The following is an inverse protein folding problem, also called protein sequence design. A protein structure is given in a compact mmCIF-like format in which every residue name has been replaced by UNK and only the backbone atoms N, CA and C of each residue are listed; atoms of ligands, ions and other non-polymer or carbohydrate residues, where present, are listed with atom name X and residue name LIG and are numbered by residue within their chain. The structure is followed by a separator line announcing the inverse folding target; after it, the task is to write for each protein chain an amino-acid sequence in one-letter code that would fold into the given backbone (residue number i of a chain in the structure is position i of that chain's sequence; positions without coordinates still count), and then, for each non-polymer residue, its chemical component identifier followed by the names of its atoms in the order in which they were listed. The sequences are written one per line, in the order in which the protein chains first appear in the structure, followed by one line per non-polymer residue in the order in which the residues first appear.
data_IF_499496005278
#
_entry.id   IF_499496005278
#
_cell.length_a   1.000
_cell.length_b   1.000
_cell.length_c   1.000
_cell.angle_alpha   90.00
_cell.angle_beta   90.00
_cell.angle_gamma   90.00
#
_symmetry.space_group_name_H-M   'P 1'
#
loop_
_entity.id
_entity.type
_entity.pdbx_description
1 polymer ?
#
# COMPACT_ATOMS: atom_id res chain seq x y z
N UNK A 1 5.03 -23.42 -14.49
CA UNK A 1 5.02 -21.53 -14.41
C UNK A 1 5.38 -21.65 -13.20
N UNK A 2 6.30 -20.18 -13.65
CA UNK A 2 7.21 -19.29 -12.74
C UNK A 2 6.39 -18.68 -11.87
N UNK A 3 6.57 -18.65 -10.43
CA UNK A 3 5.98 -17.61 -9.92
C UNK A 3 6.21 -16.29 -9.41
N UNK A 4 5.14 -15.54 -9.87
CA UNK A 4 5.89 -13.66 -10.08
C UNK A 4 5.59 -12.98 -8.80
N UNK A 5 6.23 -11.92 -8.44
CA UNK A 5 5.26 -11.01 -7.63
C UNK A 5 5.66 -9.32 -7.91
N UNK A 6 4.71 -8.81 -8.04
CA UNK A 6 4.51 -7.62 -9.21
C UNK A 6 4.29 -6.73 -7.35
N UNK A 7 5.09 -5.93 -7.51
CA UNK A 7 5.86 -4.53 -6.36
C UNK A 7 5.22 -3.25 -6.76
N UNK A 8 4.13 -2.45 -6.86
CA UNK A 8 3.68 -1.26 -7.38
C UNK A 8 4.57 -0.16 -6.22
N UNK A 9 5.38 0.92 -6.68
CA UNK A 9 6.40 1.88 -5.48
C UNK A 9 7.53 0.85 -5.47
N UNK A 10 7.81 0.07 -6.17
CA UNK A 10 8.67 -0.92 -6.31
C UNK A 10 10.48 -0.19 -5.53
N UNK A 11 10.36 1.00 -5.85
CA UNK A 11 11.55 1.69 -5.58
C UNK A 11 12.10 2.15 -4.56
N UNK A 12 10.58 2.23 -3.90
CA UNK A 12 10.62 2.89 -2.72
C UNK A 12 11.17 1.53 -1.47
N UNK A 13 11.69 2.33 -0.12
CA UNK A 13 12.14 1.39 0.91
C UNK A 13 11.42 0.31 1.17
N UNK A 14 10.24 0.44 1.78
CA UNK A 14 9.75 -1.01 2.06
C UNK A 14 9.33 -1.88 0.52
N UNK A 15 8.62 -1.38 -0.75
CA UNK A 15 8.74 -2.07 -2.14
C UNK A 15 10.55 -3.01 -2.28
N UNK A 16 11.38 -1.73 -1.95
CA UNK A 16 12.75 -2.64 -2.29
C UNK A 16 13.12 -3.55 -1.12
N UNK A 17 12.96 -3.52 -0.33
CA UNK A 17 13.03 -4.71 1.26
C UNK A 17 12.04 -5.83 0.98
N UNK A 18 11.06 -5.87 0.47
CA UNK A 18 9.85 -6.71 0.10
C UNK A 18 10.42 -7.28 -1.09
N UNK A 19 10.69 -6.62 -2.18
CA UNK A 19 11.17 -7.80 -3.01
C UNK A 19 12.74 -8.53 -2.79
N UNK A 20 13.47 -8.27 -2.17
CA UNK A 20 14.77 -8.98 -1.61
C UNK A 20 14.24 -10.50 -1.17
N UNK A 21 13.48 -10.07 -0.49
CA UNK A 21 12.68 -10.92 0.80
C UNK A 21 11.46 -12.21 -0.44
N UNK A 22 10.90 -11.73 -1.14
CA UNK A 22 10.22 -12.43 -2.40
C UNK A 22 10.86 -13.10 -3.06
N UNK A 23 11.83 -12.41 -3.86
CA UNK A 23 12.56 -12.35 -4.31
C UNK A 23 13.89 -13.77 -4.45
N UNK A 24 13.66 -14.41 -3.10
CA UNK A 24 14.29 -15.84 -3.01
C UNK A 24 13.36 -17.04 -3.64
N UNK A 25 12.00 -16.62 -4.06
CA UNK A 25 11.14 -17.91 -4.58
C UNK A 25 10.28 -17.38 -5.58
N UNK A 26 10.41 -15.90 -6.08
CA UNK A 26 9.40 -15.15 -6.87
C UNK A 26 10.62 -15.06 -7.98
N UNK A 27 9.98 -14.84 -9.10
CA UNK A 27 10.19 -13.70 -9.89
C UNK A 27 10.11 -12.55 -9.71
N UNK A 28 10.46 -11.05 -9.96
CA UNK A 28 10.16 -10.07 -9.05
C UNK A 28 9.84 -8.78 -10.53
N UNK A 29 8.72 -8.12 -10.23
CA UNK A 29 8.92 -7.41 -11.40
C UNK A 29 7.97 -5.92 -10.74
N UNK A 30 8.93 -4.96 -10.77
CA UNK A 30 8.93 -3.68 -9.58
C UNK A 30 7.79 -2.46 -11.09
N UNK A 31 7.19 -1.95 -10.27
CA UNK A 31 6.59 -1.08 -11.14
C UNK A 31 7.17 0.48 -9.82
N UNK A 32 6.93 1.38 -10.82
CA UNK A 32 7.03 3.02 -10.57
C UNK A 32 6.90 4.09 -11.68
N UNK A 33 6.90 5.11 -10.91
CA UNK A 33 6.87 6.60 -12.11
C UNK A 33 8.47 6.69 -12.57
N UNK A 34 9.71 6.12 -12.30
CA UNK A 34 10.78 6.65 -12.66
C UNK A 34 11.65 5.24 -13.39
N UNK A 35 12.02 5.49 -14.44
CA UNK A 35 12.42 4.53 -15.15
C UNK A 35 13.92 4.50 -14.84
N UNK A 36 14.39 4.97 -14.70
CA UNK A 36 15.98 5.21 -14.19
C UNK A 36 15.92 5.08 -12.95
N UNK A 37 15.18 4.89 -11.90
CA UNK A 37 15.17 4.32 -10.57
C UNK A 37 14.53 2.66 -11.09
N UNK A 38 13.71 2.33 -11.49
CA UNK A 38 13.22 1.07 -11.70
C UNK A 38 14.94 -0.29 -12.48
N UNK A 39 15.02 0.87 -13.03
CA UNK A 39 17.03 -0.16 -13.92
C UNK A 39 17.86 0.06 -13.26
N UNK A 40 18.00 1.11 -11.49
CA UNK A 40 18.91 1.08 -11.07
C UNK A 40 18.57 0.02 -9.68
N UNK A 41 17.30 -0.33 -9.27
CA UNK A 41 17.26 -0.87 -8.54
C UNK A 41 16.22 -2.38 -8.86
N UNK A 42 16.72 -2.66 -10.38
CA UNK A 42 16.51 -3.85 -11.24
C UNK A 42 17.45 -4.63 -11.14
N UNK A 43 19.36 -3.71 -11.25
CA UNK A 43 20.41 -3.95 -11.27
C UNK A 43 20.93 -4.55 -9.98
N UNK A 44 20.49 -3.69 -8.64
CA UNK A 44 20.46 -3.88 -7.95
C UNK A 44 20.09 -5.04 -7.22
N UNK A 45 18.70 -5.85 -7.57
CA UNK A 45 17.98 -7.23 -7.11
C UNK A 45 19.00 -8.04 -8.06
N UNK A 46 19.33 -8.39 -9.15
CA UNK A 46 20.04 -8.86 -10.35
C UNK A 46 21.68 -8.99 -9.42
N UNK A 47 22.02 -8.38 -9.17
CA UNK A 47 23.25 -8.06 -8.65
C UNK A 47 23.03 -9.33 -6.98
N UNK A 48 22.00 -9.27 -6.86
CA UNK A 48 21.98 -10.04 -5.23
C UNK A 48 21.83 -11.57 -5.76
N UNK A 49 21.12 -12.17 -7.13
CA UNK A 49 20.56 -12.93 -7.77
C UNK A 49 19.47 -13.16 -7.63
N UNK A 50 18.80 -12.44 -8.06
CA UNK A 50 17.62 -12.28 -8.08
C UNK A 50 16.85 -11.89 -9.49
N UNK A 51 16.37 -12.78 -9.84
CA UNK A 51 15.58 -12.35 -10.91
C UNK A 51 14.38 -11.32 -10.85
N UNK A 52 14.70 -10.02 -11.70
CA UNK A 52 13.99 -9.02 -11.78
C UNK A 52 13.99 -8.44 -12.97
N UNK A 53 12.57 -7.89 -13.19
CA UNK A 53 12.77 -7.07 -14.43
C UNK A 53 11.32 -5.91 -13.35
N UNK A 54 11.44 -4.24 -14.60
CA UNK A 54 10.48 -3.39 -13.97
C UNK A 54 9.77 -2.59 -15.69
N UNK A 55 9.03 -1.96 -14.65
CA UNK A 55 8.53 -0.91 -16.40
C UNK A 55 7.73 -0.14 -15.46
N UNK A 56 7.53 0.91 -16.43
CA UNK A 56 6.71 2.12 -15.69
C UNK A 56 5.05 2.11 -15.50
N UNK A 57 4.71 2.78 -14.60
CA UNK A 57 3.16 2.42 -14.27
C UNK A 57 2.88 3.42 -13.59
N UNK A 58 2.12 4.42 -13.97
CA UNK A 58 1.43 5.25 -13.09
C UNK A 58 -0.35 4.52 -12.64
N UNK A 59 -0.17 4.21 -11.19
CA UNK A 59 -1.83 3.61 -11.18
C UNK A 59 -2.58 4.27 -10.65
N UNK A 60 -2.93 5.49 -11.23
CA UNK A 60 -3.90 6.69 -11.08
C UNK A 60 -4.64 5.95 -12.77
N UNK A 61 -3.97 5.29 -13.40
CA UNK A 61 -4.59 4.84 -14.85
C UNK A 61 -4.40 3.72 -14.89
N UNK A 62 -5.81 3.25 -15.12
CA UNK A 62 -6.06 1.71 -14.72
C UNK A 62 -5.32 0.94 -16.45
N UNK A 63 -5.37 1.52 -17.56
CA UNK A 63 -4.88 0.89 -18.44
C UNK A 63 -3.29 0.93 -18.23
N UNK A 64 -2.28 1.91 -17.72
CA UNK A 64 -0.67 1.64 -17.36
C UNK A 64 -1.22 0.42 -15.94
N UNK A 65 -1.83 0.51 -15.20
CA UNK A 65 -2.26 -0.97 -14.37
C UNK A 65 -2.34 -2.28 -15.16
N UNK A 66 -3.02 -2.36 -16.34
CA UNK A 66 -3.27 -3.79 -16.50
C UNK A 66 -2.08 -3.84 -17.93
N UNK A 67 -1.61 -2.92 -17.96
CA UNK A 67 -0.12 -3.21 -19.18
C UNK A 67 0.94 -3.99 -18.08
N UNK A 68 0.68 -2.98 -16.87
CA UNK A 68 2.28 -4.28 -15.77
C UNK A 68 1.51 -5.47 -15.53
N UNK A 69 0.64 -5.10 -15.48
CA UNK A 69 0.26 -7.02 -14.78
C UNK A 69 0.03 -7.70 -16.44
N UNK A 70 0.04 -7.46 -17.67
CA UNK A 70 0.18 -7.79 -18.63
C UNK A 70 1.63 -8.22 -19.16
N UNK A 71 2.50 -7.55 -18.57
CA UNK A 71 3.87 -7.63 -18.66
C UNK A 71 4.61 -8.46 -17.83
N UNK A 72 4.21 -8.32 -16.41
CA UNK A 72 4.39 -9.76 -14.96
C UNK A 72 3.45 -11.22 -15.53
N UNK A 73 2.79 -11.19 -16.58
CA UNK A 73 2.86 -12.67 -17.25
C UNK A 73 2.93 -12.91 -18.42
N UNK A 74 3.70 -11.97 -19.17
CA UNK A 74 4.32 -12.27 -20.52
C UNK A 74 5.17 -13.34 -20.37
N UNK A 75 4.99 -14.53 -21.56
CA UNK A 75 5.12 -15.82 -21.27
C UNK A 75 4.93 -17.01 -20.40
N UNK A 76 5.70 -17.66 -19.93
CA UNK A 76 4.97 -19.41 -18.65
C UNK A 76 5.42 -18.46 -17.66
N UNK A 77 4.67 -16.89 -16.95
CA UNK A 77 4.75 -16.77 -15.76
C UNK A 77 3.55 -16.44 -15.26
N UNK A 78 3.22 -16.68 -13.96
CA UNK A 78 1.95 -16.60 -13.10
C UNK A 78 2.18 -15.84 -11.81
N UNK A 79 0.93 -14.56 -11.84
CA UNK A 79 1.62 -13.44 -10.84
C UNK A 79 0.36 -14.30 -9.38
N UNK A 80 1.45 -14.28 -8.61
CA UNK A 80 1.59 -15.09 -7.56
C UNK A 80 1.13 -13.92 -6.38
N UNK A 81 1.70 -13.27 -6.11
CA UNK A 81 1.46 -12.41 -5.54
C UNK A 81 1.23 -10.64 -6.14
N UNK A 82 0.38 -9.81 -5.56
CA UNK A 82 0.73 -8.23 -5.62
C UNK A 82 1.11 -7.45 -4.82
N UNK A 83 1.99 -6.71 -4.41
CA UNK A 83 2.06 -5.57 -3.04
C UNK A 83 2.30 -4.50 -3.72
N UNK A 84 1.44 -3.70 -3.00
CA UNK A 84 1.09 -2.44 -3.70
C UNK A 84 1.60 -1.74 -2.15
N UNK A 85 2.79 -1.32 -2.50
CA UNK A 85 3.25 -0.02 -1.94
C UNK A 85 3.16 1.15 -2.10
N UNK A 86 2.95 1.41 -3.72
CA UNK A 86 2.85 2.95 -4.21
C UNK A 86 1.79 3.51 -3.59
N UNK A 87 2.16 5.06 -2.78
CA UNK A 87 1.17 5.91 -1.85
C UNK A 87 2.35 7.01 -2.17
N UNK A 88 1.74 8.05 -1.63
CA UNK A 88 2.10 9.21 -1.12
C UNK A 88 1.89 10.14 0.07
N UNK A 89 2.58 10.76 0.93
CA UNK A 89 2.35 10.99 1.75
C UNK A 89 1.66 12.95 1.81
N UNK A 90 1.27 12.97 2.93
CA UNK A 90 0.69 14.30 2.77
C UNK A 90 1.72 15.75 2.67
N UNK A 91 3.34 15.68 2.57
CA UNK A 91 3.99 16.60 2.16
C UNK A 91 4.39 16.52 0.97
N UNK A 92 3.63 15.44 0.49
CA UNK A 92 4.64 15.24 -1.29
C UNK A 92 3.01 16.46 -2.48
N UNK A 93 2.18 16.45 -1.73
CA UNK A 93 1.16 17.32 -2.58
C UNK A 93 0.12 17.35 -1.96
N UNK A 94 -1.28 17.85 -2.75
CA UNK A 94 -2.60 18.56 -2.55
C UNK A 94 -3.05 17.34 -2.30
N UNK A 95 -4.09 18.18 -1.11
CA UNK A 95 -5.70 17.15 -0.63
C UNK A 95 -5.93 15.95 -1.65
N UNK A 96 -6.07 16.21 -3.03
CA UNK A 96 -6.32 15.86 -4.62
C UNK A 96 -5.90 14.92 -5.04
N UNK A 97 -4.44 15.33 -4.86
CA UNK A 97 -3.19 14.60 -5.31
C UNK A 97 -3.13 13.31 -4.35
N UNK A 98 -3.21 13.45 -3.11
CA UNK A 98 -3.07 12.32 -2.09
C UNK A 98 -4.17 11.54 -2.09
N UNK A 99 -5.63 11.98 -2.28
CA UNK A 99 -6.97 10.99 -2.61
C UNK A 99 -6.82 10.49 -3.76
N UNK A 100 -6.77 11.08 -4.82
CA UNK A 100 -6.20 10.10 -5.89
C UNK A 100 -5.31 9.03 -6.01
N UNK A 101 -3.77 9.02 -5.91
CA UNK A 101 -2.98 8.19 -5.79
C UNK A 101 -3.49 7.49 -4.88
N UNK A 102 -3.74 7.49 -3.76
CA UNK A 102 -3.56 6.69 -2.47
C UNK A 102 -5.07 5.77 -2.50
N UNK A 103 -6.05 6.18 -2.86
CA UNK A 103 -7.74 5.72 -2.87
C UNK A 103 -7.80 4.79 -4.07
N UNK A 104 -7.64 6.30 -5.67
CA UNK A 104 -7.93 5.64 -6.92
C UNK A 104 -6.97 4.48 -7.27
N UNK A 105 -5.86 4.67 -7.26
CA UNK A 105 -4.64 3.88 -7.90
C UNK A 105 -4.66 2.75 -7.01
N UNK A 106 -5.13 2.67 -5.58
CA UNK A 106 -5.35 1.19 -4.53
C UNK A 106 -6.91 0.38 -5.50
N UNK A 107 -7.72 1.60 -6.01
CA UNK A 107 -8.78 0.57 -6.70
C UNK A 107 -8.59 0.28 -8.05
N UNK A 108 -7.79 0.64 -8.95
CA UNK A 108 -7.24 0.06 -9.70
C UNK A 108 -6.24 -0.67 -9.98
N UNK A 109 -5.18 -0.95 -9.27
CA UNK A 109 -4.34 -2.08 -8.27
C UNK A 109 -5.28 -3.75 -8.41
N UNK A 110 -6.25 -3.16 -7.31
CA UNK A 110 -7.03 -4.28 -6.61
C UNK A 110 -7.69 -4.95 -7.90
N UNK A 111 -8.60 -4.31 -8.47
CA UNK A 111 -9.67 -4.75 -9.70
C UNK A 111 -9.03 -5.14 -10.85
N UNK A 112 -7.57 -4.60 -10.89
CA UNK A 112 -7.05 -5.00 -12.47
C UNK A 112 -6.22 -6.49 -11.76
N UNK A 113 -6.15 -6.92 -10.59
CA UNK A 113 -5.53 -7.80 -9.67
C UNK A 113 -6.77 -9.27 -9.83
N UNK A 114 -7.82 -8.21 -9.22
CA UNK A 114 -8.43 -9.52 -9.16
C UNK A 114 -9.49 -10.14 -10.33
N UNK A 115 -9.16 -9.10 -11.15
CA UNK A 115 -9.82 -9.62 -12.78
C UNK A 115 -9.23 -11.06 -12.83
N UNK A 116 -7.81 -10.88 -12.79
CA UNK A 116 -6.57 -12.34 -13.06
C UNK A 116 -6.45 -13.04 -12.03
N UNK A 117 -6.59 -12.77 -10.72
CA UNK A 117 -5.98 -13.63 -9.56
C UNK A 117 -6.67 -15.30 -9.84
N UNK A 118 -6.80 -16.24 -9.35
CA UNK A 118 -6.41 -17.65 -9.04
C UNK A 118 -6.47 -17.95 -7.80
N UNK A 119 -6.68 -19.03 -7.66
CA UNK A 119 -6.14 -20.20 -6.05
C UNK A 119 -4.90 -20.02 -5.80
N UNK A 120 -4.70 -19.71 -4.53
CA UNK A 120 -3.66 -18.98 -3.98
C UNK A 120 -3.08 -17.83 -4.00
N UNK A 121 -3.93 -17.15 -4.87
CA UNK A 121 -3.11 -15.66 -5.23
C UNK A 121 -3.38 -14.63 -3.96
N UNK A 122 -2.36 -13.89 -3.93
CA UNK A 122 -2.60 -12.43 -2.62
C UNK A 122 -2.41 -11.23 -3.18
N UNK A 123 -3.38 -10.13 -2.83
CA UNK A 123 -2.81 -9.02 -2.74
C UNK A 123 -2.56 -8.32 -1.35
N UNK A 124 -1.41 -7.81 -1.29
CA UNK A 124 -1.68 -6.71 -0.40
C UNK A 124 -1.10 -5.04 -0.31
N UNK A 125 -2.45 -4.98 0.20
CA UNK A 125 -2.33 -2.94 -0.20
C UNK A 125 -1.42 -2.49 1.42
N UNK A 126 -0.76 -1.39 1.01
CA UNK A 126 -0.48 -0.89 2.17
C UNK A 126 -0.92 0.73 2.72
N UNK A 127 -1.63 0.10 3.53
CA UNK A 127 -2.52 1.41 4.19
C UNK A 127 -1.42 2.37 4.99
N UNK A 128 -1.95 2.88 6.42
CA UNK A 128 -0.82 3.18 7.48
C UNK A 128 -1.49 3.54 8.76
N UNK A 129 -1.04 3.85 8.92
CA UNK A 129 -1.55 3.82 11.28
C UNK A 129 -2.39 5.03 11.38
N UNK A 130 -2.28 6.00 10.13
CA UNK A 130 -3.24 6.62 9.87
C UNK A 130 -4.59 6.90 9.66
N UNK A 131 -4.47 5.69 8.86
CA UNK A 131 -5.52 5.08 8.41
C UNK A 131 -6.57 4.45 9.91
N UNK A 132 -6.14 4.46 10.96
CA UNK A 132 -6.84 4.32 12.42
C UNK A 132 -6.90 5.59 13.35
N UNK A 133 -6.26 6.27 12.96
CA UNK A 133 -6.33 7.81 13.66
C UNK A 133 -6.72 8.45 14.03
N UNK A 134 -8.04 8.56 12.75
CA UNK A 134 -9.48 9.56 12.79
C UNK A 134 -10.75 7.93 13.58
N UNK A 135 -11.64 9.25 15.16
CA UNK A 135 -12.83 8.46 15.19
C UNK A 135 -13.55 8.59 14.23
N UNK A 136 -14.38 7.59 14.27
CA UNK A 136 -15.41 6.85 13.28
C UNK A 136 -16.15 7.84 12.40
N UNK A 137 -16.50 8.27 13.12
CA UNK A 137 -17.59 9.41 12.88
C UNK A 137 -17.04 10.66 11.82
N UNK A 138 -15.52 11.11 11.80
CA UNK A 138 -15.35 12.01 11.14
C UNK A 138 -14.40 11.18 9.63
N UNK A 139 -14.58 10.04 10.23
CA UNK A 139 -14.54 9.60 8.56
C UNK A 139 -15.57 9.31 7.70
N UNK A 140 -15.07 9.63 6.23
CA UNK A 140 -16.65 10.10 5.31
C UNK A 140 -16.90 8.69 4.71
N UNK A 141 -16.90 7.75 5.41
CA UNK A 141 -17.15 6.04 5.06
C UNK A 141 -18.16 5.67 4.23
N UNK A 142 -19.10 6.55 4.95
CA UNK A 142 -20.35 6.39 3.28
C UNK A 142 -19.93 7.10 1.80
N UNK A 143 -18.69 7.70 1.42
CA UNK A 143 -18.34 7.99 0.41
C UNK A 143 -17.52 7.36 -0.31
N UNK A 144 -17.05 6.01 0.48
CA UNK A 144 -16.21 5.21 -0.09
C UNK A 144 -16.48 4.47 -1.16
N UNK A 145 -17.91 3.85 -1.39
CA UNK A 145 -18.24 3.05 -2.51
C UNK A 145 -18.62 3.99 -3.74
N UNK A 146 -18.45 5.26 -3.60
CA UNK A 146 -18.11 5.64 -4.96
C UNK A 146 -16.82 6.00 -5.44
N UNK A 147 -15.54 5.60 -5.35
CA UNK A 147 -14.64 5.37 -5.35
C UNK A 147 -14.68 4.47 -6.49
N UNK A 148 -15.13 3.05 -6.92
CA UNK A 148 -15.97 2.36 -7.53
C UNK A 148 -16.36 2.87 -8.91
N UNK A 149 -17.16 3.50 -8.42
CA UNK A 149 -18.80 3.86 -9.38
C UNK A 149 -18.21 5.44 -10.26
N UNK A 150 -18.19 6.17 -8.95
CA UNK A 150 -17.74 7.82 -9.46
C UNK A 150 -16.56 8.08 -8.51
N UNK A 151 -15.26 7.79 -9.28
CA UNK A 151 -14.07 8.56 -8.44
C UNK A 151 -14.00 10.01 -8.63
N UNK A 152 -14.24 10.52 -9.31
CA UNK A 152 -14.41 12.30 -9.13
C UNK A 152 -15.42 12.70 -8.30
N UNK A 153 -16.31 12.05 -8.04
CA UNK A 153 -17.64 12.62 -6.61
C UNK A 153 -16.46 12.05 -5.31
N UNK A 154 -16.12 11.07 -5.91
CA UNK A 154 -15.19 10.37 -4.43
C UNK A 154 -14.15 11.19 -4.20
N UNK A 155 -13.37 11.61 -4.69
CA UNK A 155 -12.29 12.67 -4.89
C UNK A 155 -12.61 14.26 -4.28
N UNK A 156 -13.88 14.52 -5.08
CA UNK A 156 -14.09 16.27 -4.62
C UNK A 156 -15.09 15.91 -2.81
N UNK A 157 -15.34 15.08 -2.50
CA UNK A 157 -16.11 14.22 -1.35
C UNK A 157 -14.84 14.36 -0.33
N UNK A 158 -13.87 13.59 -0.62
CA UNK A 158 -12.58 13.55 0.67
C UNK A 158 -11.76 15.18 0.16
N UNK A 159 -11.89 15.34 -0.55
CA UNK A 159 -11.08 16.50 -0.60
C UNK A 159 -11.93 17.97 0.10
N UNK A 160 -13.19 18.09 -0.02
CA UNK A 160 -14.31 18.81 0.55
C UNK A 160 -14.19 18.30 2.68
N UNK A 161 -14.46 17.03 2.66
CA UNK A 161 -14.13 16.81 4.25
C UNK A 161 -13.45 16.49 4.49
N UNK A 162 -11.62 17.10 3.91
CA UNK A 162 -10.51 17.15 4.43
C UNK A 162 -10.47 18.90 4.85
N UNK A 163 -10.78 19.57 4.43
CA UNK A 163 -11.39 21.07 4.90
C UNK A 163 -11.81 21.58 6.14
N UNK A 164 -12.75 20.63 6.71
CA UNK A 164 -13.25 21.14 8.00
C UNK A 164 -12.48 21.51 8.94
N UNK A 165 -10.93 21.41 9.29
CA UNK A 165 -10.20 21.43 10.07
C UNK A 165 -9.26 22.71 9.68
N UNK A 166 -9.60 23.12 8.62
CA UNK A 166 -8.29 24.43 8.14
C UNK A 166 -7.49 23.55 7.30
N UNK A 167 -6.69 24.87 6.56
CA UNK A 167 -5.72 24.54 5.14
C UNK A 167 -4.92 24.05 6.10
N UNK A 168 -3.96 23.86 7.47
CA UNK A 168 -2.44 23.18 7.69
C UNK A 168 -3.16 21.93 7.92
N UNK A 169 -4.17 21.30 8.32
CA UNK A 169 -4.89 19.81 8.46
C UNK A 169 -5.00 19.20 7.46
N UNK A 170 -4.94 20.44 5.88
CA UNK A 170 -6.24 19.27 4.72
C UNK A 170 -5.53 18.70 3.97
N UNK A 171 -3.77 18.47 3.82
CA UNK A 171 -3.13 17.21 3.32
C UNK A 171 -3.27 15.91 4.39
N UNK A 172 -2.94 16.10 5.26
CA UNK A 172 -3.08 15.29 6.09
C UNK A 172 -4.03 14.07 6.99
N UNK A 173 -5.41 15.43 6.95
CA UNK A 173 -6.83 14.48 6.72
C UNK A 173 -7.32 13.61 5.29
N UNK A 174 -7.00 14.42 4.44
CA UNK A 174 -7.21 13.48 3.21
C UNK A 174 -6.14 12.45 3.46
N UNK A 175 -4.94 12.26 3.73
CA UNK A 175 -4.14 10.73 4.08
C UNK A 175 -4.92 9.99 4.68
N UNK A 176 -5.21 10.61 5.91
CA UNK A 176 -6.35 9.64 7.23
C UNK A 176 -7.36 9.29 6.58
N UNK A 177 -7.52 10.01 5.28
CA UNK A 177 -8.95 9.27 4.94
C UNK A 177 -8.37 8.64 3.84
N UNK A 178 -7.92 8.57 2.92
CA UNK A 178 -7.38 7.65 2.10
C UNK A 178 -6.75 6.54 2.36
N UNK A 179 -5.99 6.26 3.60
CA UNK A 179 -5.59 5.32 4.43
C UNK A 179 -7.04 4.53 4.96
N UNK A 180 -7.63 5.13 5.33
CA UNK A 180 -8.98 4.55 6.54
C UNK A 180 -9.72 3.79 4.79
N UNK A 181 -9.74 4.79 3.79
CA UNK A 181 -10.55 3.80 2.64
C UNK A 181 -9.58 2.54 1.91
N UNK A 182 -8.50 2.38 1.77
CA UNK A 182 -8.01 1.22 1.58
C UNK A 182 -7.87 0.33 2.22
N UNK A 183 -7.85 0.43 3.96
CA UNK A 183 -8.54 -0.60 5.11
C UNK A 183 -9.76 -1.15 4.83
N UNK A 184 -10.65 0.04 4.27
CA UNK A 184 -12.10 -0.51 4.18
C UNK A 184 -12.40 -1.15 2.94
N UNK A 185 -11.77 -0.77 1.78
CA UNK A 185 -11.43 -1.27 0.37
C UNK A 185 -11.02 -2.88 0.15
N UNK A 186 -9.95 -3.40 1.23
CA UNK A 186 -9.25 -4.51 0.97
C UNK A 186 -10.38 -5.27 2.06
N UNK A 187 -11.25 -4.91 2.90
CA UNK A 187 -11.82 -5.91 3.67
C UNK A 187 -13.31 -5.82 2.90
N UNK A 188 -13.41 -5.16 2.06
CA UNK A 188 -14.58 -4.83 0.98
C UNK A 188 -14.42 -5.94 0.00
N UNK A 189 -13.24 -6.32 -0.31
CA UNK A 189 -12.98 -6.96 -1.34
C UNK A 189 -13.03 -8.84 -1.06
N UNK A 190 -12.81 -8.47 0.12
CA UNK A 190 -12.52 -10.08 0.29
C UNK A 190 -13.58 -11.38 -0.27
N UNK A 191 -14.23 -10.95 -0.29
CA UNK A 191 -15.49 -11.71 -0.73
C UNK A 191 -15.31 -11.81 -2.26
N UNK A 192 -14.91 -11.42 -2.61
CA UNK A 192 -14.52 -11.30 -4.56
C UNK A 192 -13.14 -11.78 -4.42
N UNK A 193 -12.67 -11.57 -3.55
CA UNK A 193 -11.23 -11.99 -3.90
C UNK A 193 -11.37 -13.83 -3.77
N UNK A 194 -12.08 -14.22 -2.21
CA UNK A 194 -12.58 -15.77 -1.58
C UNK A 194 -12.95 -16.81 -3.10
N UNK A 195 -14.07 -16.16 -3.67
CA UNK A 195 -14.88 -16.86 -4.61
C UNK A 195 -13.67 -17.21 -5.97
N UNK A 196 -12.82 -16.28 -5.73
CA UNK A 196 -11.25 -16.90 -6.64
C UNK A 196 -10.39 -17.66 -6.27
N UNK A 197 -10.56 -18.30 -4.96
CA UNK A 197 -9.98 -19.02 -4.50
C UNK A 197 -8.21 -17.93 -4.29
N UNK A 198 -8.52 -17.01 -3.93
CA UNK A 198 -7.40 -15.62 -3.47
C UNK A 198 -7.51 -15.11 -2.47
N UNK A 199 -6.77 -14.19 -1.55
CA UNK A 199 -6.78 -13.72 -0.67
C UNK A 199 -6.26 -12.17 -0.90
N UNK A 200 -7.14 -11.22 -0.41
CA UNK A 200 -6.68 -9.94 0.17
C UNK A 200 -6.51 -9.27 1.57
N UNK A 201 -5.49 -8.73 1.40
CA UNK A 201 -5.24 -8.08 2.83
C UNK A 201 -4.89 -6.46 2.81
N UNK A 202 -4.86 -5.94 3.58
CA UNK A 202 -4.27 -4.12 4.06
C UNK A 202 -2.73 -4.33 4.96
N UNK A 203 -1.96 -3.94 5.00
CA UNK A 203 -1.02 -3.84 6.10
C UNK A 203 -0.75 -1.99 6.41
N UNK A 204 -0.74 -1.74 7.81
CA UNK A 204 -1.08 -0.35 8.13
C UNK A 204 0.51 -0.17 8.99
N UNK A 205 1.53 0.64 7.99
CA UNK A 205 2.72 0.59 8.78
C UNK A 205 2.36 1.89 10.05
N UNK A 206 3.38 1.69 10.25
CA UNK A 206 3.56 3.16 11.82
C UNK A 206 4.80 3.93 11.12
N UNK A 207 5.55 4.34 12.04
CA UNK A 207 6.94 5.19 11.44
C UNK A 207 7.93 4.56 10.99
N UNK A 208 8.44 4.41 9.65
CA UNK A 208 9.92 3.41 9.29
C UNK A 208 10.79 4.19 8.69
N UNK A 209 12.02 4.17 8.92
CA UNK A 209 12.92 4.71 7.89
C UNK A 209 13.01 4.30 6.75
N UNK A 210 12.29 5.34 5.88
CA UNK A 210 12.27 5.61 4.44
C UNK A 210 12.56 6.93 4.01
N UNK A 211 12.86 6.95 2.75
CA UNK A 211 12.56 8.47 2.63
C UNK A 211 11.60 9.49 2.82
N UNK A 212 10.32 8.53 2.74
CA UNK A 212 9.05 8.98 3.15
C UNK A 212 8.73 9.33 4.44
N UNK A 213 8.84 8.11 5.35
CA UNK A 213 8.97 8.08 6.63
C UNK A 213 10.05 9.66 7.38
N UNK A 214 11.45 9.84 7.02
CA UNK A 214 12.21 10.80 6.92
C UNK A 214 11.21 12.41 6.83
N UNK A 215 10.90 12.20 5.36
CA UNK A 215 9.83 13.57 5.24
C UNK A 215 8.22 13.67 6.26
N UNK A 216 7.78 12.71 6.74
CA UNK A 216 7.11 12.72 7.52
C UNK A 216 7.45 13.09 9.35
N UNK A 217 8.68 12.76 9.85
CA UNK A 217 9.42 12.97 10.89
C UNK A 217 9.69 14.48 10.78
N UNK A 218 9.71 15.32 9.94
CA UNK A 218 10.57 16.73 10.18
C UNK A 218 8.77 17.28 10.24
N UNK A 219 8.03 16.60 10.07
CA UNK A 219 6.33 17.38 10.13
C UNK A 219 5.55 16.81 11.41
N UNK A 220 6.21 16.16 12.47
CA UNK A 220 5.40 15.54 13.79
C UNK A 220 5.78 14.20 13.89
N UNK A 221 5.75 13.63 12.77
CA UNK A 221 5.77 11.92 12.86
C UNK A 221 6.61 11.60 14.46
N UNK A 222 7.75 12.24 14.71
CA UNK A 222 8.80 11.94 15.73
C UNK A 222 8.14 12.00 16.58
N UNK A 223 6.91 12.49 16.95
CA UNK A 223 6.22 13.09 18.28
C UNK A 223 5.22 11.80 18.50
N UNK A 224 5.23 10.94 17.29
CA UNK A 224 3.70 9.54 17.76
C UNK A 224 5.29 8.50 18.66
N UNK A 225 6.78 8.58 18.08
CA UNK A 225 7.50 7.79 19.08
C UNK A 225 7.71 7.95 20.14
N UNK A 226 6.92 9.25 21.25
CA UNK A 226 6.61 9.74 22.62
C UNK A 226 5.81 8.58 22.77
N UNK A 227 4.71 8.22 22.12
CA UNK A 227 3.67 7.01 22.73
C UNK A 227 3.84 5.87 21.90
N UNK A 228 5.06 5.63 21.27
CA UNK A 228 4.62 3.90 20.58
C UNK A 228 5.23 3.53 22.02
N UNK A 229 5.29 2.01 21.90
CA UNK A 229 5.51 1.16 23.00
C UNK A 229 7.28 0.71 22.04
N UNK A 230 7.30 0.89 21.26
CA UNK A 230 9.41 0.82 20.77
C UNK A 230 9.50 2.10 20.08
N UNK A 231 10.29 2.81 20.98
CA UNK A 231 10.23 4.11 20.87
C UNK A 231 12.07 4.75 20.18
N UNK A 232 11.53 3.95 18.51
CA UNK A 232 12.38 3.95 17.53
C UNK A 232 11.61 3.75 16.02
N UNK A 233 11.94 4.15 15.05
CA UNK A 233 11.68 3.83 13.82
C UNK A 233 12.05 2.37 13.46
N UNK A 234 11.07 1.74 12.58
CA UNK A 234 10.96 0.90 11.95
C UNK A 234 11.93 0.75 11.18
N UNK A 235 12.23 -0.20 11.25
CA UNK A 235 13.72 -0.67 9.50
C UNK A 235 12.65 -1.12 8.60
N UNK A 236 12.81 -0.83 7.01
CA UNK A 236 12.17 -1.23 6.00
C UNK A 236 12.00 -2.92 6.24
N UNK A 237 12.87 -3.63 6.37
CA UNK A 237 13.44 -5.28 6.54
C UNK A 237 12.18 -5.64 7.64
N UNK A 238 11.89 -4.39 8.31
CA UNK A 238 10.85 -5.62 9.68
C UNK A 238 9.19 -5.26 8.92
N UNK A 239 8.94 -4.20 8.33
CA UNK A 239 7.62 -4.25 7.39
C UNK A 239 7.69 -5.21 6.80
N UNK A 240 8.61 -5.10 5.45
CA UNK A 240 9.01 -6.41 4.48
C UNK A 240 8.34 -7.86 4.70
N UNK A 241 9.18 -8.07 5.77
CA UNK A 241 8.75 -8.92 6.59
C UNK A 241 7.59 -9.74 6.96
N UNK A 242 6.79 -9.02 6.80
CA UNK A 242 5.23 -8.81 7.04
C UNK A 242 4.62 -8.67 5.86
N UNK A 243 4.98 -7.68 5.37
CA UNK A 243 4.44 -7.99 3.71
C UNK A 243 4.75 -9.43 3.18
N UNK A 244 5.60 -9.78 2.69
CA UNK A 244 6.34 -10.68 2.47
C UNK A 244 5.13 -12.44 2.57
N UNK A 245 5.35 -11.96 4.54
CA UNK A 245 4.40 -12.90 5.06
C UNK A 245 2.97 -12.98 4.13
N UNK A 246 2.35 -11.92 4.74
CA UNK A 246 0.88 -11.79 3.75
C UNK A 246 1.04 -12.09 2.73
N UNK A 247 1.70 -11.78 1.75
CA UNK A 247 1.96 -12.24 -0.15
C UNK A 247 2.10 -13.81 -0.59
N UNK A 248 3.03 -14.58 1.18
CA UNK A 248 3.24 -15.70 0.60
C UNK A 248 1.98 -17.06 0.99
N UNK A 249 2.05 -18.34 0.58
CA UNK A 249 1.26 -19.18 0.64
C UNK A 249 1.19 -19.46 2.04
N UNK A 250 1.97 -19.23 3.11
CA UNK A 250 1.91 -19.52 4.45
C UNK A 250 0.34 -18.90 5.29
N UNK A 251 0.26 -17.79 5.31
CA UNK A 251 -0.96 -17.34 5.92
C UNK A 251 -2.39 -17.86 4.57
N UNK A 252 -2.77 -19.03 4.55
CA UNK A 252 -3.17 -19.10 3.48
C UNK A 252 -5.19 -19.31 3.82
N UNK A 253 -5.14 -19.04 5.32
CA UNK A 253 -6.24 -18.59 5.60
C UNK A 253 -6.47 -17.20 6.16
N UNK A 254 -5.58 -16.53 5.76
CA UNK A 254 -5.56 -14.86 6.17
C UNK A 254 -6.24 -13.98 5.09
N UNK A 255 -7.17 -13.33 5.54
CA UNK A 255 -7.93 -12.76 4.10
C UNK A 255 -9.36 -11.64 4.70
N UNK A 256 -9.06 -10.31 4.08
CA UNK A 256 -10.31 -9.61 4.39
C UNK A 256 -10.16 -8.52 5.67
N UNK A 257 -8.92 -8.51 5.92
CA UNK A 257 -8.31 -8.31 7.55
C UNK A 257 -7.02 -6.84 7.36
N UNK A 258 -6.95 -5.92 8.53
CA UNK A 258 -5.87 -5.01 8.29
C UNK A 258 -4.62 -5.54 9.23
N UNK A 259 -3.32 -5.37 9.11
CA UNK A 259 -2.16 -5.70 10.12
C UNK A 259 -1.69 -4.78 10.38
N UNK A 260 -2.12 -4.43 11.71
CA UNK A 260 -1.17 -3.07 11.93
C UNK A 260 -0.01 -3.38 12.55
N UNK A 261 1.43 -2.96 11.83
CA UNK A 261 2.79 -2.55 12.05
C UNK A 261 3.55 -1.63 12.74
N UNK A 262 3.00 -0.61 13.94
CA UNK A 262 3.42 0.17 14.21
C UNK A 262 3.73 0.68 15.61
N UNK A 263 4.57 -0.52 15.93
CA UNK A 263 5.82 -0.10 17.22
C UNK A 263 4.75 0.22 18.41
N UNK A 264 3.43 -0.31 18.54
CA UNK A 264 2.87 -0.32 19.76
C UNK A 264 2.07 1.30 19.72
N UNK A 265 2.06 2.11 18.55
CA UNK A 265 2.00 3.46 18.25
C UNK A 265 0.57 3.32 19.01
N UNK A 266 -0.46 3.07 18.30
CA UNK A 266 -1.92 2.81 18.68
C UNK A 266 -2.37 2.89 19.81
N UNK A 267 -1.47 1.74 20.20
CA UNK A 267 -2.02 1.02 21.67
C UNK A 267 -1.75 1.84 22.32
N UNK A 268 0.00 2.39 22.55
CA UNK A 268 0.02 3.58 23.57
C UNK A 268 -0.74 4.77 23.24
N UNK A 269 -1.21 5.39 22.24
CA UNK A 269 -2.33 6.57 22.16
C UNK A 269 -3.54 6.07 22.84
N UNK A 270 -4.09 4.91 22.91
CA UNK A 270 -5.14 4.17 23.53
C UNK A 270 -5.41 4.67 24.94
N UNK A 271 -4.09 3.98 26.10
CA UNK A 271 -3.76 3.60 26.75
C UNK A 271 -2.96 4.56 27.50
N UNK A 272 -2.76 5.68 27.04
CA UNK A 272 -1.76 6.93 27.60
C UNK A 272 -2.61 7.66 28.46
N UNK A 273 -4.44 8.04 28.64
CA UNK A 273 -5.19 8.55 29.19
C UNK A 273 -5.16 8.33 30.64
N UNK A 274 -4.47 7.41 31.20
CA UNK A 274 -4.21 7.06 32.74
C UNK A 274 -2.92 7.78 33.14
#
# INVERSE_FOLDING_TARGET
MTKTAVITGGTGGMGMATARILGTDHRIVLADLNQERIDAAVVDLRASGIDASGTVCDITDRASVDKLLAFAEAGDHHIRAVVHTAGVSPQMGSAQFVARINAIGTVNVTEAFLARATEGDALVNVASVAGHGLPKILVPSGAFPKAESDPVAFEKIIVRRSRVFGKKLHSGLAYSFSKAFVIWYSRKQAAAFGARGARIVSVSPGSFDTAMGKLEADHGASDLLKVSALKRFGKPEEIAAVLAFCASEAPGYLTGTDILVDGGTRAGQEFKKS
#
